data_IF_428842127926
#
_entry.id   IF_428842127926
#
_cell.length_a   1.000
_cell.length_b   1.000
_cell.length_c   1.000
_cell.angle_alpha   90.00
_cell.angle_beta   90.00
_cell.angle_gamma   90.00
#
_symmetry.space_group_name_H-M   'P 1'
#
loop_
_entity.id
_entity.type
_entity.pdbx_description
1 polymer ?
#
# COMPACT_ATOMS: atom_id res chain seq x y z
N UNK A 1 30.73 -23.87 -17.22
CA UNK A 1 29.66 -23.17 -16.74
C UNK A 1 29.51 -23.43 -15.47
N UNK A 2 29.71 -22.19 -14.88
CA UNK A 2 29.44 -22.76 -13.08
C UNK A 2 27.73 -22.99 -13.02
N UNK A 3 27.09 -23.67 -12.29
CA UNK A 3 25.88 -23.49 -11.87
C UNK A 3 25.93 -22.52 -10.96
N UNK A 4 24.95 -21.07 -11.19
CA UNK A 4 25.03 -20.67 -9.82
C UNK A 4 24.15 -21.08 -8.51
N UNK A 5 24.41 -21.58 -7.28
CA UNK A 5 24.16 -21.79 -6.40
C UNK A 5 22.72 -21.28 -5.98
N UNK A 6 21.65 -21.83 -5.76
CA UNK A 6 20.26 -20.81 -5.20
C UNK A 6 20.95 -20.66 -3.83
N UNK A 7 21.26 -19.36 -3.60
CA UNK A 7 21.26 -18.60 -2.16
C UNK A 7 20.04 -19.02 -1.03
N UNK A 8 20.56 -20.15 -0.72
CA UNK A 8 19.60 -20.47 0.54
C UNK A 8 19.00 -19.31 1.62
N UNK A 9 17.94 -19.43 2.60
CA UNK A 9 18.01 -18.37 3.66
C UNK A 9 19.32 -18.73 4.14
N UNK A 10 19.64 -17.21 4.94
CA UNK A 10 18.43 -16.03 5.44
C UNK A 10 19.08 -15.04 3.62
N UNK A 11 18.46 -14.53 2.97
CA UNK A 11 18.03 -14.01 1.69
C UNK A 11 18.16 -12.48 2.55
N UNK A 12 19.61 -11.46 1.81
CA UNK A 12 19.77 -10.32 2.66
C UNK A 12 19.13 -9.39 1.10
N UNK A 13 18.48 -9.66 0.75
CA UNK A 13 17.69 -8.61 -0.27
C UNK A 13 16.81 -8.24 0.17
N UNK A 14 16.35 -6.80 -0.05
CA UNK A 14 15.36 -6.20 0.23
C UNK A 14 14.30 -6.99 -0.54
N UNK A 15 13.20 -6.98 -0.05
CA UNK A 15 11.95 -7.68 -1.16
C UNK A 15 11.67 -6.19 -2.19
N UNK A 16 11.72 -6.43 -3.53
CA UNK A 16 10.81 -5.83 -4.17
C UNK A 16 9.74 -5.24 -4.21
N UNK A 17 8.69 -6.47 -3.36
CA UNK A 17 7.21 -6.19 -3.43
C UNK A 17 6.96 -6.44 -1.85
N UNK A 18 5.94 -6.08 -1.37
CA UNK A 18 5.24 -6.34 0.07
C UNK A 18 4.90 -7.38 0.11
N UNK A 19 4.79 -8.48 0.74
CA UNK A 19 4.29 -9.90 0.82
C UNK A 19 3.32 -10.07 1.95
N UNK A 20 1.64 -10.64 2.04
CA UNK A 20 1.22 -11.10 3.18
C UNK A 20 1.13 -12.46 3.06
N UNK A 21 0.84 -13.12 4.55
CA UNK A 21 0.19 -14.72 4.34
C UNK A 21 -0.84 -14.45 4.84
N UNK A 22 -2.30 -14.94 4.49
CA UNK A 22 -3.06 -15.32 4.95
C UNK A 22 -3.56 -16.69 5.52
N UNK A 23 -4.36 -17.22 6.22
CA UNK A 23 -4.54 -18.23 6.66
C UNK A 23 -6.34 -18.16 6.76
N UNK A 24 -6.31 -19.60 6.10
CA UNK A 24 -7.87 -19.62 5.93
C UNK A 24 -9.08 -18.30 5.05
N UNK A 25 -8.12 -17.96 4.11
CA UNK A 25 -8.65 -17.08 3.08
C UNK A 25 -10.68 -17.19 2.67
N UNK A 26 -10.50 -15.56 2.92
CA UNK A 26 -12.20 -15.71 2.97
C UNK A 26 -12.86 -15.81 2.08
N UNK A 27 -13.86 -16.66 2.30
CA UNK A 27 -14.54 -17.34 0.92
C UNK A 27 -13.60 -18.51 -0.38
N UNK A 28 -12.42 -17.94 0.31
CA UNK A 28 -11.53 -19.86 -0.58
C UNK A 28 -11.55 -21.14 0.12
N UNK A 29 -11.98 -21.75 -0.95
CA UNK A 29 -11.47 -23.59 -0.36
C UNK A 29 -10.55 -23.76 0.14
N UNK A 30 -10.26 -24.82 0.81
CA UNK A 30 -8.94 -25.47 1.23
C UNK A 30 -8.38 -26.22 0.15
N UNK A 31 -8.95 -26.92 -0.91
CA UNK A 31 -8.58 -27.76 -1.53
C UNK A 31 -9.13 -27.72 -2.89
N UNK A 32 -8.70 -28.04 -4.17
CA UNK A 32 -9.19 -27.98 -5.58
C UNK A 32 -9.98 -26.14 -5.99
N UNK A 33 -8.61 -25.32 -5.42
CA UNK A 33 -8.57 -23.85 -5.75
C UNK A 33 -9.45 -24.14 -7.50
N UNK A 34 -9.93 -22.75 -7.59
CA UNK A 34 -10.15 -22.58 -8.85
C UNK A 34 -9.92 -20.81 -9.03
N UNK A 35 -10.63 -20.46 -10.39
CA UNK A 35 -9.74 -18.76 -10.75
C UNK A 35 -10.64 -18.41 -9.64
N UNK A 36 -11.80 -18.38 -9.88
CA UNK A 36 -13.08 -17.83 -9.17
C UNK A 36 -12.51 -17.72 -7.85
N UNK A 37 -12.22 -18.43 -6.42
CA UNK A 37 -11.39 -18.61 -5.70
C UNK A 37 -10.13 -17.68 -5.17
N UNK A 38 -9.32 -16.98 -5.87
CA UNK A 38 -8.11 -16.38 -6.00
C UNK A 38 -8.61 -15.08 -6.24
N UNK A 39 -9.98 -14.88 -7.07
CA UNK A 39 -10.21 -13.70 -7.60
C UNK A 39 -11.27 -12.68 -6.89
N UNK A 40 -11.78 -13.98 -5.83
CA UNK A 40 -12.51 -13.35 -4.86
C UNK A 40 -11.43 -13.31 -3.78
N UNK A 41 -10.39 -13.53 -3.40
CA UNK A 41 -9.53 -13.51 -2.29
C UNK A 41 -8.68 -12.18 -2.87
N UNK A 42 -8.18 -11.74 -4.14
CA UNK A 42 -7.26 -10.58 -4.70
C UNK A 42 -8.63 -9.42 -4.40
N UNK A 43 -10.10 -9.38 -4.48
CA UNK A 43 -10.76 -8.29 -4.21
C UNK A 43 -11.00 -8.49 -3.09
N UNK A 44 -11.11 -8.97 -2.32
CA UNK A 44 -11.62 -8.92 -0.56
C UNK A 44 -9.93 -8.04 -0.09
N UNK A 45 -8.71 -9.02 -0.66
CA UNK A 45 -7.20 -7.78 -0.25
C UNK A 45 -7.38 -5.96 -0.82
N UNK A 46 -8.36 -6.20 -1.88
CA UNK A 46 -8.20 -4.73 -2.64
C UNK A 46 -9.44 -4.11 -1.63
N UNK A 47 -10.37 -4.33 -1.68
CA UNK A 47 -11.38 -3.83 -0.38
C UNK A 47 -10.31 -3.53 1.14
N UNK A 48 -10.01 -4.62 1.41
CA UNK A 48 -9.39 -3.52 2.79
C UNK A 48 -8.35 -2.54 2.36
N UNK A 49 -7.82 -2.28 1.47
CA UNK A 49 -6.96 -1.56 1.06
C UNK A 49 -7.27 -0.46 0.49
N UNK A 50 -8.94 -0.52 0.00
CA UNK A 50 -9.49 0.70 -0.52
C UNK A 50 -8.76 1.18 -2.04
N UNK A 51 -8.37 -0.31 -2.66
CA UNK A 51 -7.36 0.27 -3.59
C UNK A 51 -7.47 -1.38 -4.52
N UNK A 52 -8.15 -0.90 -5.96
CA UNK A 52 -8.63 -1.99 -7.01
C UNK A 52 -6.72 -2.69 -7.16
N UNK A 53 -5.68 -1.97 -7.04
CA UNK A 53 -4.78 -2.26 -7.47
C UNK A 53 -3.55 -2.37 -6.93
N UNK A 54 -3.89 -2.88 -5.42
CA UNK A 54 -3.42 -3.27 -4.06
C UNK A 54 -2.64 -4.43 -4.19
N UNK A 55 -3.30 -5.67 -5.44
CA UNK A 55 -2.71 -6.87 -5.30
C UNK A 55 -2.31 -7.03 -6.91
N UNK A 56 -0.85 -7.62 -6.81
CA UNK A 56 -0.53 -7.97 -7.86
C UNK A 56 -0.52 -9.45 -8.35
N UNK A 57 -0.28 -10.51 -7.45
CA UNK A 57 -0.16 -11.51 -7.38
C UNK A 57 -0.88 -12.50 -6.25
N UNK A 58 -0.95 -13.67 -6.51
CA UNK A 58 -2.24 -14.59 -5.25
C UNK A 58 -1.19 -15.73 -5.45
N UNK A 59 -0.13 -16.41 -4.41
CA UNK A 59 0.37 -17.31 -4.78
C UNK A 59 -0.21 -18.62 -3.72
N UNK A 60 -0.61 -19.86 -4.85
CA UNK A 60 -1.68 -20.66 -3.59
C UNK A 60 -0.81 -21.81 -3.48
N UNK A 61 -1.11 -22.61 -2.72
CA UNK A 61 -0.35 -23.96 -2.52
C UNK A 61 -1.39 -25.05 -2.27
N UNK A 62 -1.29 -26.47 -2.82
CA UNK A 62 -2.25 -27.22 -3.00
C UNK A 62 -2.80 -28.15 -2.14
N UNK A 63 -1.39 -28.02 -1.06
CA UNK A 63 -1.89 -28.95 0.48
C UNK A 63 -1.69 -27.58 1.69
N UNK A 64 -2.09 -26.91 1.19
CA UNK A 64 -2.45 -25.58 2.77
C UNK A 64 -3.42 -24.51 2.55
N UNK A 65 -4.09 -24.29 3.32
CA UNK A 65 -4.94 -23.29 3.47
C UNK A 65 -4.42 -22.06 3.64
N UNK A 66 -3.45 -21.96 3.44
CA UNK A 66 -2.91 -20.34 3.37
C UNK A 66 -2.46 -20.11 2.03
N UNK A 67 -2.59 -18.61 1.72
CA UNK A 67 -1.75 -17.81 0.31
C UNK A 67 -0.71 -16.59 0.55
N UNK A 68 0.03 -16.67 0.11
CA UNK A 68 0.58 -15.42 -0.09
C UNK A 68 -0.09 -14.26 -0.93
N UNK A 69 0.02 -13.67 -0.68
CA UNK A 69 -0.36 -12.31 -1.40
C UNK A 69 0.70 -11.39 -2.09
N UNK A 70 1.04 -10.92 -3.10
CA UNK A 70 2.41 -9.78 -3.19
C UNK A 70 1.41 -8.83 -3.37
N UNK A 71 2.15 -7.67 -2.76
CA UNK A 71 1.05 -6.22 -3.17
C UNK A 71 2.51 -5.50 -3.74
N UNK A 72 1.26 -4.61 -4.21
CA UNK A 72 2.13 -3.08 -4.69
C UNK A 72 3.52 -2.12 -3.70
N UNK A 73 4.48 -1.95 -4.42
CA UNK A 73 5.94 -1.50 -3.33
C UNK A 73 5.05 -0.33 -2.05
N UNK A 74 4.19 0.40 -2.43
CA UNK A 74 3.85 1.79 -2.04
C UNK A 74 2.80 1.45 -0.63
N UNK A 75 2.35 -0.19 -0.79
CA UNK A 75 0.87 -0.38 -0.12
C UNK A 75 1.59 -0.43 1.50
N UNK A 76 1.11 0.10 2.15
CA UNK A 76 1.29 -0.11 3.93
C UNK A 76 0.47 -1.32 4.31
N UNK A 77 1.29 -2.27 4.60
CA UNK A 77 0.17 -3.21 5.04
C UNK A 77 -0.08 -3.60 6.74
N UNK A 78 0.36 -2.22 7.26
CA UNK A 78 0.05 -2.78 8.73
C UNK A 78 -1.48 -2.69 9.26
N UNK A 79 -1.96 -1.90 8.84
CA UNK A 79 -3.83 -1.85 8.89
C UNK A 79 -4.40 -2.69 8.34
N UNK A 80 -3.93 -3.94 7.80
CA UNK A 80 -4.84 -5.00 7.38
C UNK A 80 -3.95 -6.34 8.48
N UNK A 81 -3.06 -6.26 9.32
CA UNK A 81 -2.42 -7.29 9.76
C UNK A 81 -3.51 -7.96 10.90
N UNK A 82 -3.35 -8.95 11.19
CA UNK A 82 -4.16 -9.71 12.57
C UNK A 82 -5.36 -10.20 11.67
N UNK A 83 -6.29 -10.47 12.82
CA UNK A 83 -7.87 -11.13 12.47
C UNK A 83 -8.74 -10.58 11.85
N UNK A 84 -9.05 -10.82 11.14
CA UNK A 84 -10.29 -10.38 10.04
C UNK A 84 -11.75 -11.65 10.09
N UNK A 85 -12.27 -10.81 10.66
CA UNK A 85 -13.92 -11.64 10.86
C UNK A 85 -15.00 -11.46 9.90
N UNK A 86 -15.13 -12.83 9.32
CA UNK A 86 -15.64 -12.93 8.00
C UNK A 86 -17.13 -12.19 7.94
N UNK A 87 -17.55 -12.12 9.10
CA UNK A 87 -19.35 -11.63 9.30
C UNK A 87 -18.82 -10.01 9.39
N UNK A 88 -17.93 -9.20 9.51
CA UNK A 88 -17.82 -8.10 9.57
C UNK A 88 -17.50 -7.43 8.20
N UNK A 89 -16.25 -8.45 7.41
CA UNK A 89 -16.38 -8.08 6.14
C UNK A 89 -17.49 -8.04 5.21
N UNK A 90 -18.41 -8.89 5.11
CA UNK A 90 -19.26 -9.02 4.27
C UNK A 90 -21.11 -8.80 4.84
N UNK A 91 -21.78 -7.55 4.02
CA UNK A 91 -22.62 -7.57 4.28
C UNK A 91 -23.73 -8.80 4.24
N UNK A 92 -24.42 -9.57 5.66
CA UNK A 92 -25.36 -10.87 5.16
C UNK A 92 -24.58 -12.08 4.75
N UNK A 93 -23.30 -12.26 5.66
CA UNK A 93 -22.43 -13.38 5.64
C UNK A 93 -23.60 -14.47 6.71
N UNK A 94 -23.94 -15.68 5.54
CA UNK A 94 -24.51 -16.67 6.42
C UNK A 94 -23.71 -17.69 6.69
N UNK A 95 -22.75 -17.70 6.66
CA UNK A 95 -21.53 -18.96 6.73
C UNK A 95 -21.33 -19.19 8.67
N UNK A 96 -20.77 -19.79 9.17
CA UNK A 96 -19.79 -19.29 10.17
C UNK A 96 -19.35 -18.38 10.65
N UNK A 97 -20.21 -17.66 12.02
CA UNK A 97 -19.76 -16.11 12.19
C UNK A 97 -18.48 -16.19 12.80
N UNK A 98 -17.87 -17.44 13.23
CA UNK A 98 -16.71 -17.20 14.03
C UNK A 98 -15.39 -17.73 13.19
N UNK A 99 -16.00 -17.63 11.42
CA UNK A 99 -15.02 -17.84 10.65
C UNK A 99 -14.31 -16.52 10.64
N UNK A 100 -12.93 -16.69 10.44
CA UNK A 100 -11.87 -15.56 10.39
C UNK A 100 -10.72 -16.35 9.62
N UNK A 101 -10.36 -14.99 8.88
CA UNK A 101 -8.95 -15.20 8.28
C UNK A 101 -7.95 -14.26 8.95
N UNK A 102 -6.74 -14.93 9.22
CA UNK A 102 -5.44 -14.10 9.61
C UNK A 102 -4.19 -13.58 8.48
N UNK A 103 -3.95 -12.47 8.84
CA UNK A 103 -3.39 -11.37 7.75
C UNK A 103 -1.86 -11.71 8.59
N UNK A 104 -0.69 -12.25 8.08
CA UNK A 104 0.19 -11.60 9.14
C UNK A 104 1.49 -11.14 7.84
N UNK A 105 2.79 -10.36 7.97
CA UNK A 105 3.45 -10.40 7.01
C UNK A 105 4.28 -11.48 6.84
N UNK A 106 4.70 -11.76 5.42
CA UNK A 106 5.37 -12.59 4.92
C UNK A 106 7.25 -12.49 5.78
N UNK A 107 7.44 -13.85 6.07
CA UNK A 107 8.85 -13.71 6.36
C UNK A 107 10.14 -13.94 4.92
N UNK A 108 9.96 -12.79 3.90
CA UNK A 108 10.80 -13.43 2.70
C UNK A 108 12.40 -13.39 3.90
N UNK A 109 12.73 -13.03 4.76
CA UNK A 109 14.23 -13.12 4.76
C UNK A 109 14.70 -14.99 4.98
N UNK A 110 13.30 -15.09 5.71
CA UNK A 110 13.69 -16.44 5.77
C UNK A 110 13.23 -17.47 4.51
N UNK A 111 11.69 -16.94 3.83
CA UNK A 111 11.18 -17.55 2.63
C UNK A 111 11.62 -17.41 1.39
N UNK A 112 12.54 -15.98 1.53
CA UNK A 112 12.77 -15.80 -0.35
C UNK A 112 11.21 -15.81 -1.12
N UNK A 113 11.75 -15.14 -2.21
CA UNK A 113 10.64 -15.18 -3.07
C UNK A 113 9.51 -16.32 -3.72
N UNK A 114 7.94 -15.88 -3.04
CA UNK A 114 7.02 -17.22 -3.51
C UNK A 114 7.05 -17.81 -4.93
N UNK A 115 7.53 -17.60 -5.70
CA UNK A 115 7.54 -17.81 -7.45
C UNK A 115 8.92 -18.62 -7.49
N UNK A 116 10.07 -18.57 -6.57
CA UNK A 116 10.84 -19.57 -6.96
C UNK A 116 10.73 -21.07 -5.89
N UNK A 117 10.05 -21.03 -5.27
CA UNK A 117 9.75 -22.40 -4.41
C UNK A 117 8.65 -23.15 -5.67
N UNK A 118 9.27 -23.78 -5.93
CA UNK A 118 8.53 -24.68 -6.55
C UNK A 118 7.17 -25.82 -6.13
N UNK A 119 6.77 -24.99 -4.98
CA UNK A 119 5.42 -25.69 -4.39
C UNK A 119 4.32 -24.10 -4.48
N UNK A 120 4.54 -23.30 -4.53
CA UNK A 120 3.69 -22.39 -5.41
C UNK A 120 3.35 -22.43 -7.12
N UNK A 121 1.62 -23.01 -7.24
CA UNK A 121 1.53 -23.12 -8.81
C UNK A 121 0.93 -22.16 -9.43
N UNK A 122 0.59 -21.07 -8.84
CA UNK A 122 0.11 -19.56 -9.69
C UNK A 122 0.82 -18.74 -9.38
N UNK A 123 1.40 -17.61 -10.23
CA UNK A 123 0.81 -16.29 -9.80
C UNK A 123 -0.10 -15.69 -10.30
N UNK A 124 -0.78 -15.57 -9.71
CA UNK A 124 -2.21 -15.01 -10.50
C UNK A 124 -2.02 -13.86 -11.01
N UNK A 125 -2.17 -13.56 -12.51
CA UNK A 125 -1.91 -12.13 -13.70
C UNK A 125 -2.42 -10.66 -12.85
N UNK A 126 -1.38 -10.27 -12.96
CA UNK A 126 -2.09 -8.71 -12.53
C UNK A 126 -3.68 -8.39 -13.10
N UNK A 127 -4.26 -7.58 -12.31
CA UNK A 127 -5.81 -7.56 -12.26
C UNK A 127 -6.09 -7.03 -13.96
N UNK A 128 -6.38 -7.42 -15.11
CA UNK A 128 -6.53 -6.88 -16.09
C UNK A 128 -7.87 -6.34 -15.87
N UNK A 129 -7.98 -5.26 -16.11
CA UNK A 129 -9.72 -4.85 -15.44
C UNK A 129 -10.12 -5.63 -15.17
N UNK A 130 -10.33 -6.11 -14.46
CA UNK A 130 -11.99 -7.21 -14.60
C UNK A 130 -12.60 -6.30 -13.55
N UNK A 131 -13.42 -5.43 -14.24
CA UNK A 131 -14.60 -4.69 -13.45
C UNK A 131 -15.02 -5.49 -11.69
N UNK A 132 -14.30 -5.43 -10.95
CA UNK A 132 -15.13 -6.19 -9.62
C UNK A 132 -16.62 -5.94 -9.93
N UNK A 133 -17.39 -6.73 -9.93
CA UNK A 133 -19.24 -6.80 -9.53
C UNK A 133 -19.55 -6.66 -8.59
N UNK A 134 -19.13 -5.14 -7.97
CA UNK A 134 -19.11 -4.52 -6.66
C UNK A 134 -21.26 -4.21 -6.74
N UNK A 135 -21.80 -5.00 -6.60
CA UNK A 135 -23.02 -4.89 -6.90
C UNK A 135 -23.80 -4.79 -5.48
N UNK A 136 -23.32 -5.16 -4.38
CA UNK A 136 -23.28 -5.66 -3.26
C UNK A 136 -22.47 -5.75 -2.02
N UNK A 137 -21.13 -5.21 -2.20
CA UNK A 137 -20.23 -4.92 -1.36
C UNK A 137 -19.57 -3.62 -0.79
N UNK A 138 -20.75 -2.50 -0.84
CA UNK A 138 -20.71 -1.02 -0.02
C UNK A 138 -21.66 -0.74 -0.05
N UNK A 139 -21.82 -0.30 1.11
CA UNK A 139 -23.25 0.33 1.74
C UNK A 139 -23.20 1.87 0.54
N UNK A 140 -24.17 2.51 0.14
CA UNK A 140 -24.81 3.56 -0.11
C UNK A 140 -23.94 4.77 0.84
N UNK A 141 -23.62 5.42 -0.10
CA UNK A 141 -22.75 6.63 1.00
C UNK A 141 -24.03 7.46 1.11
N UNK A 142 -23.65 7.62 2.62
CA UNK A 142 -25.08 8.47 3.15
C UNK A 142 -25.57 10.00 1.97
N UNK A 143 -26.58 10.30 2.14
CA UNK A 143 -27.50 11.02 1.47
C UNK A 143 -26.72 12.14 1.47
N UNK A 144 -26.60 12.51 2.81
CA UNK A 144 -26.24 14.01 3.19
C UNK A 144 -24.73 13.40 4.06
N UNK A 145 -23.47 14.33 3.21
CA UNK A 145 -22.30 14.42 3.59
C UNK A 145 -22.21 15.51 4.68
N UNK A 146 -21.56 15.28 5.94
CA UNK A 146 -21.43 15.98 6.92
C UNK A 146 -20.21 16.57 6.56
N UNK A 147 -20.15 18.05 6.31
CA UNK A 147 -18.40 18.29 6.05
C UNK A 147 -18.24 18.07 7.31
N UNK A 148 -16.76 17.63 7.40
CA UNK A 148 -16.07 17.86 8.50
C UNK A 148 -16.21 19.66 9.02
N UNK A 149 -16.98 20.14 9.85
CA UNK A 149 -15.83 21.77 9.77
C UNK A 149 -14.43 22.14 9.40
N UNK A 150 -13.99 23.02 8.40
CA UNK A 150 -12.86 23.73 8.44
C UNK A 150 -12.68 23.83 10.17
N UNK A 151 -11.38 23.13 9.98
CA UNK A 151 -10.80 23.66 11.50
C UNK A 151 -9.93 24.95 10.98
N UNK A 152 -10.23 25.53 12.30
CA UNK A 152 -9.66 27.28 12.34
C UNK A 152 -8.65 26.71 11.57
N UNK A 153 -8.54 28.12 10.37
CA UNK A 153 -6.83 28.40 10.16
C UNK A 153 -6.07 28.51 11.37
N UNK A 154 -4.99 27.77 11.31
CA UNK A 154 -3.79 27.96 11.86
C UNK A 154 -3.24 29.40 11.07
N UNK A 155 -3.15 30.33 12.32
CA UNK A 155 -2.62 32.00 12.34
C UNK A 155 -1.42 31.14 11.82
N UNK A 156 -0.79 31.85 10.98
CA UNK A 156 0.67 31.81 10.62
C UNK A 156 1.90 32.02 11.49
N UNK A 157 2.70 31.12 12.02
CA UNK A 157 3.96 31.48 12.40
C UNK A 157 4.00 32.88 12.65
N UNK A 158 4.08 34.02 13.66
CA UNK A 158 4.30 35.35 13.71
C UNK A 158 6.31 35.00 13.64
N UNK A 159 6.95 35.33 12.52
CA UNK A 159 8.07 35.49 11.96
C UNK A 159 8.51 36.15 13.75
N UNK A 160 9.90 35.45 14.23
CA UNK A 160 10.67 35.53 15.25
C UNK A 160 11.08 37.12 15.03
N UNK A 161 10.90 37.81 15.56
CA UNK A 161 11.47 39.29 15.99
C UNK A 161 12.93 38.97 15.64
N UNK A 162 13.77 39.66 14.20
CA UNK A 162 15.08 39.76 13.92
C UNK A 162 14.80 41.14 14.94
N UNK A 163 16.22 41.46 15.86
CA UNK A 163 16.04 42.79 16.90
C UNK A 163 16.50 44.05 15.15
N UNK A 164 15.46 44.66 15.00
CA UNK A 164 15.72 45.75 14.60
C UNK A 164 16.57 46.43 14.96
N UNK A 165 17.82 47.14 14.32
CA UNK A 165 18.82 47.79 14.11
C UNK A 165 18.05 49.32 13.64
N UNK A 166 18.59 50.24 14.97
CA UNK A 166 17.70 51.47 14.86
C UNK A 166 18.64 52.41 13.46
N UNK A 167 17.69 52.79 12.83
CA UNK A 167 17.90 53.50 11.57
C UNK A 167 18.15 55.30 11.80
N UNK A 168 19.63 55.39 12.16
CA UNK A 168 19.67 57.51 12.55
C UNK A 168 20.48 57.81 10.98
N UNK A 169 20.05 58.70 9.75
CA UNK A 169 20.22 59.31 9.49
C UNK A 169 21.51 59.76 8.58
N UNK A 170 21.29 60.33 7.48
CA UNK A 170 21.49 61.36 6.40
C UNK A 170 22.08 60.94 5.20
N UNK A 171 21.31 61.84 3.98
CA UNK A 171 21.43 62.55 3.63
C UNK A 171 22.18 62.89 2.50
N UNK A 172 21.84 63.48 1.31
CA UNK A 172 22.81 63.84 0.14
C UNK A 172 22.90 62.48 -0.80
N UNK A 173 22.50 62.86 -1.83
CA UNK A 173 22.79 63.70 -3.32
C UNK A 173 24.01 62.90 -3.93
N UNK A 174 23.11 62.10 -5.65
CA UNK A 174 22.86 63.09 -6.55
C UNK A 174 24.55 63.38 -7.48
N UNK A 175 23.83 62.47 -8.71
CA UNK A 175 24.91 62.56 -9.47
C UNK A 175 26.12 61.91 -10.21
N UNK A 176 25.91 60.97 -11.19
CA UNK A 176 26.69 61.09 -12.94
C UNK A 176 28.36 60.96 -12.52
N UNK A 177 29.04 60.61 -13.01
CA UNK A 177 28.99 59.75 -14.38
C UNK A 177 30.24 59.35 -14.75
N UNK A 178 30.52 58.11 -16.26
CA UNK A 178 31.70 57.89 -16.10
C UNK A 178 33.11 59.09 -16.89
N UNK A 179 34.23 58.40 -15.83
CA UNK A 179 35.71 58.95 -17.15
C UNK A 179 35.77 57.53 -17.84
N UNK A 180 35.53 57.63 -19.24
CA UNK A 180 36.47 56.57 -19.94
C UNK A 180 38.32 57.40 -19.79
N UNK A 181 39.04 56.34 -19.93
CA UNK A 181 40.53 56.42 -20.51
C UNK A 181 40.76 55.92 -22.06
N UNK A 182 41.27 56.79 -22.48
CA UNK A 182 41.53 56.22 -23.76
C UNK A 182 42.68 57.85 -24.31
N UNK A 183 43.83 58.23 -25.03
CA UNK A 183 44.73 57.12 -25.51
C UNK A 183 45.25 57.32 -26.80
N UNK A 184 45.25 58.68 -27.21
CA UNK A 184 46.22 58.73 -27.95
C UNK A 184 47.43 60.10 -28.02
#
# INVERSE_FOLDING_TARGET
>A
MAKGGKKGPPYTEEPEYKYIVITRPYGMKPTNRDKGDIDRVASWVCLMFNDVSAVEAVWTMNTRDEVIVQLGLHIDIEPILGAHKWHKIANNYNGNPEAVSCVFQYNYRMSGEPGMHGVFSKPYPRPSYAKPRLSNLALPLPANRHRTPTPEPVSEPVPAANPAEEPTANAAEVKSEATEQSGN
#
